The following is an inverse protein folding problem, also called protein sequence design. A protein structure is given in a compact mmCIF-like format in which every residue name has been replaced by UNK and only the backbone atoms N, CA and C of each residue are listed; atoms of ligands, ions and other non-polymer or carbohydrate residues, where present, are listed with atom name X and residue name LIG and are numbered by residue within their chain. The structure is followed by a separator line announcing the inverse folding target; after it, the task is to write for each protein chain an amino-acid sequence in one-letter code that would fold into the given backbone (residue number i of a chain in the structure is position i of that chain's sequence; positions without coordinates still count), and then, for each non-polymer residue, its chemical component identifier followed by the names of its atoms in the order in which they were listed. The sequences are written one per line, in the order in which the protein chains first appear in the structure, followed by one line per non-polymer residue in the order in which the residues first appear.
data_IF_768852159376
#
_entry.id   IF_768852159376
#
_cell.length_a   1.000
_cell.length_b   1.000
_cell.length_c   1.000
_cell.angle_alpha   90.00
_cell.angle_beta   90.00
_cell.angle_gamma   90.00
#
_symmetry.space_group_name_H-M   'P 1'
#
loop_
_entity.id
_entity.type
_entity.pdbx_description
1 polymer ?
#
# COMPACT_ATOMS: atom_id res chain seq x y z
N UNK A 1 -13.45 29.76 62.04
CA UNK A 1 -14.20 29.38 61.53
C UNK A 1 -14.57 30.25 59.93
N UNK A 2 -14.34 28.97 59.08
CA UNK A 2 -14.24 29.16 57.56
C UNK A 2 -14.63 30.48 56.78
N UNK A 3 -13.58 30.85 56.11
CA UNK A 3 -13.02 31.41 54.90
C UNK A 3 -13.80 30.68 53.62
N UNK A 4 -14.92 31.34 53.71
CA UNK A 4 -15.59 31.09 52.12
C UNK A 4 -15.16 31.48 50.69
N UNK A 5 -14.06 31.10 50.62
CA UNK A 5 -13.77 31.37 48.91
C UNK A 5 -14.47 30.48 47.91
N UNK A 6 -15.65 31.35 47.41
CA UNK A 6 -16.13 31.43 45.94
C UNK A 6 -15.68 30.51 44.83
N UNK A 7 -16.14 29.39 44.97
CA UNK A 7 -15.78 28.58 43.31
C UNK A 7 -16.21 29.35 41.91
N UNK A 8 -15.50 29.80 41.76
CA UNK A 8 -15.68 30.62 40.21
C UNK A 8 -15.95 29.02 38.92
N UNK A 9 -17.18 28.98 38.88
CA UNK A 9 -17.26 28.13 37.92
C UNK A 9 -17.74 28.79 36.73
N UNK A 10 -17.67 27.91 35.41
CA UNK A 10 -17.48 28.01 34.02
C UNK A 10 -16.01 29.05 33.69
N UNK A 11 -15.68 28.33 32.49
CA UNK A 11 -16.18 28.02 30.85
C UNK A 11 -14.59 27.06 30.61
N UNK A 12 -15.44 26.27 29.94
CA UNK A 12 -15.05 25.64 28.85
C UNK A 12 -14.75 26.43 27.87
N UNK A 13 -13.09 26.15 27.17
CA UNK A 13 -12.75 26.90 25.80
C UNK A 13 -11.26 25.93 25.76
N UNK A 14 -11.87 25.33 24.16
CA UNK A 14 -10.64 24.57 23.67
C UNK A 14 -9.39 24.29 23.65
N UNK A 15 -9.45 23.00 24.16
CA UNK A 15 -7.64 22.21 23.68
C UNK A 15 -7.80 22.79 22.37
N UNK A 16 -7.27 23.55 21.65
CA UNK A 16 -6.33 23.82 20.69
C UNK A 16 -5.46 22.40 20.07
N UNK A 17 -6.44 21.64 19.40
CA UNK A 17 -5.60 20.75 18.43
C UNK A 17 -5.34 21.34 17.53
N UNK A 18 -4.17 22.66 17.35
CA UNK A 18 -3.55 22.83 16.36
C UNK A 18 -2.43 21.66 15.81
N UNK A 19 -3.10 20.47 15.43
CA UNK A 19 -2.41 19.35 14.82
C UNK A 19 -2.06 20.23 13.09
N UNK A 20 -0.78 20.16 13.02
CA UNK A 20 0.07 21.14 11.96
C UNK A 20 -0.58 20.98 10.72
N UNK A 21 -1.12 21.45 9.98
CA UNK A 21 -1.27 22.20 8.82
C UNK A 21 -0.26 21.70 8.36
N UNK A 22 0.14 20.44 7.48
CA UNK A 22 0.88 20.25 5.95
C UNK A 22 0.34 18.72 5.19
N UNK A 23 -0.86 18.73 4.44
CA UNK A 23 -0.66 17.88 4.06
C UNK A 23 0.10 16.92 3.26
N UNK A 24 0.91 15.76 4.54
CA UNK A 24 1.97 14.63 4.13
C UNK A 24 0.96 13.56 3.89
N UNK A 25 1.20 14.19 2.50
CA UNK A 25 0.47 13.43 1.40
C UNK A 25 2.42 12.14 0.93
N UNK A 26 2.19 11.31 2.12
CA UNK A 26 3.05 10.29 1.82
C UNK A 26 3.07 9.98 0.63
N UNK A 27 4.24 9.94 -0.05
CA UNK A 27 4.27 9.45 -1.38
C UNK A 27 4.22 8.00 -1.71
N UNK A 28 3.07 7.54 -1.60
CA UNK A 28 2.74 5.69 -1.69
C UNK A 28 2.92 5.77 -3.14
N UNK A 29 4.70 5.18 -3.60
CA UNK A 29 4.84 4.77 -4.38
C UNK A 29 4.10 3.79 -4.90
N UNK A 30 3.10 4.06 -5.51
CA UNK A 30 2.47 3.16 -6.78
C UNK A 30 3.37 2.36 -7.16
N UNK A 31 3.95 0.83 -6.76
CA UNK A 31 4.21 -0.29 -7.02
C UNK A 31 3.63 -0.14 -8.37
N UNK A 32 3.92 0.32 -9.70
CA UNK A 32 3.41 0.22 -10.96
C UNK A 32 3.73 -1.46 -11.07
N UNK A 33 3.47 -2.71 -10.54
CA UNK A 33 3.66 -3.73 -10.77
C UNK A 33 3.26 -3.55 -12.74
N UNK A 34 4.63 -3.61 -13.13
CA UNK A 34 4.90 -3.05 -14.33
C UNK A 34 4.17 -4.41 -15.78
N UNK A 35 2.69 -4.02 -16.02
CA UNK A 35 1.38 -4.88 -16.18
C UNK A 35 1.82 -5.12 -17.72
N UNK A 36 3.08 -4.74 -18.18
CA UNK A 36 3.72 -5.26 -19.63
C UNK A 36 3.86 -6.73 -19.23
N UNK A 37 2.72 -7.12 -20.41
CA UNK A 37 2.84 -8.67 -20.86
C UNK A 37 4.13 -8.98 -21.25
N UNK A 38 4.88 -10.00 -20.95
CA UNK A 38 6.34 -10.45 -21.63
C UNK A 38 5.61 -10.75 -23.16
N UNK A 39 6.94 -9.91 -23.54
CA UNK A 39 6.94 -9.87 -25.14
C UNK A 39 7.57 -10.50 -25.73
N UNK A 40 8.22 -11.27 -25.04
CA UNK A 40 9.46 -12.64 -25.59
C UNK A 40 8.47 -13.74 -26.56
N UNK A 41 9.83 -14.39 -26.75
CA UNK A 41 9.16 -15.69 -27.23
C UNK A 41 9.91 -16.50 -25.91
N UNK A 42 9.20 -17.98 -25.59
CA UNK A 42 9.39 -18.84 -25.02
C UNK A 42 10.34 -19.28 -25.29
N UNK A 43 11.23 -19.67 -24.76
CA UNK A 43 12.62 -20.53 -25.11
C UNK A 43 11.95 -21.95 -25.26
N UNK A 44 11.37 -22.36 -24.40
CA UNK A 44 10.65 -23.97 -24.50
C UNK A 44 9.98 -24.09 -25.84
N UNK A 45 8.70 -23.10 -25.91
CA UNK A 45 7.56 -23.54 -27.28
C UNK A 45 7.13 -23.04 -28.18
N UNK A 46 8.51 -21.14 -28.05
CA UNK A 46 8.82 -20.47 -28.73
C UNK A 46 7.59 -19.89 -29.26
N UNK A 47 6.39 -19.75 -28.63
CA UNK A 47 5.27 -18.95 -28.65
C UNK A 47 5.37 -17.54 -27.48
N UNK A 48 4.90 -16.27 -28.10
CA UNK A 48 5.29 -15.41 -27.53
C UNK A 48 4.20 -15.10 -26.18
N UNK A 49 4.30 -13.86 -25.42
CA UNK A 49 3.37 -14.47 -24.17
C UNK A 49 3.98 -14.60 -22.76
N UNK A 50 4.81 -15.30 -22.95
CA UNK A 50 4.76 -16.41 -21.42
C UNK A 50 6.65 -16.26 -21.76
N UNK A 51 7.36 -16.76 -20.07
CA UNK A 51 8.69 -17.32 -20.00
C UNK A 51 8.77 -18.30 -20.20
N UNK A 52 9.85 -19.13 -20.51
CA UNK A 52 9.81 -20.56 -20.33
C UNK A 52 9.32 -20.91 -18.65
N UNK A 53 9.96 -20.26 -17.59
CA UNK A 53 9.52 -20.67 -16.48
C UNK A 53 7.54 -20.83 -16.02
N UNK A 54 7.11 -20.25 -17.23
CA UNK A 54 5.44 -19.93 -17.21
C UNK A 54 5.12 -20.70 -18.09
N UNK A 55 6.00 -21.92 -18.70
CA UNK A 55 5.27 -22.87 -20.46
C UNK A 55 4.33 -23.82 -19.72
N UNK A 56 3.13 -23.55 -19.71
CA UNK A 56 2.18 -24.79 -20.01
C UNK A 56 2.89 -26.28 -19.93
N UNK A 57 3.36 -25.99 -21.54
CA UNK A 57 3.84 -27.50 -21.99
C UNK A 57 4.73 -28.06 -21.25
N UNK A 58 6.23 -26.66 -20.76
CA UNK A 58 7.24 -27.41 -20.00
C UNK A 58 6.58 -28.34 -18.67
N UNK A 59 5.34 -27.26 -17.93
CA UNK A 59 5.04 -27.76 -16.69
C UNK A 59 4.28 -29.16 -17.14
N UNK A 60 3.78 -29.56 -17.87
CA UNK A 60 3.09 -30.82 -17.87
C UNK A 60 4.24 -31.97 -18.49
N UNK A 61 5.33 -31.50 -18.91
CA UNK A 61 6.27 -32.14 -19.67
C UNK A 61 7.03 -32.17 -18.03
N UNK A 62 7.00 -31.39 -17.06
CA UNK A 62 8.01 -31.96 -15.83
C UNK A 62 7.20 -32.77 -14.46
N UNK A 63 5.88 -32.50 -15.11
CA UNK A 63 5.09 -32.98 -13.88
C UNK A 63 4.82 -34.79 -14.39
N UNK A 64 5.38 -35.02 -15.36
CA UNK A 64 5.05 -36.53 -16.00
C UNK A 64 6.66 -36.82 -16.19
N UNK A 65 7.31 -36.74 -15.45
CA UNK A 65 8.41 -37.19 -15.61
C UNK A 65 8.86 -37.84 -14.26
#
# INVERSE_FOLDING_TARGET
MTLAYAIEDLSGADASDESPSAQQKAFVAKKSYDKRRFNGKCFYCKKTGHKETECRKKKADEERG
#
